data_IF_515960738979
#
_entry.id   IF_515960738979
#
_cell.length_a   1.000
_cell.length_b   1.000
_cell.length_c   1.000
_cell.angle_alpha   90.00
_cell.angle_beta   90.00
_cell.angle_gamma   90.00
#
_symmetry.space_group_name_H-M   'P 1'
#
loop_
_entity.id
_entity.type
_entity.pdbx_description
1 polymer ?
#
# COMPACT_ATOMS: atom_id res chain seq x y z
N UNK A 1 22.96 -35.98 35.24
CA UNK A 1 23.31 -35.29 34.37
C UNK A 1 23.79 -34.56 33.70
N UNK A 2 25.18 -34.99 32.74
CA UNK A 2 26.45 -34.44 32.25
C UNK A 2 25.71 -33.20 31.40
N UNK A 3 26.16 -32.48 31.82
CA UNK A 3 25.78 -30.84 31.35
C UNK A 3 27.26 -30.51 30.11
N UNK A 4 26.73 -30.62 28.66
CA UNK A 4 27.63 -30.61 27.83
C UNK A 4 28.60 -29.42 27.93
N UNK A 5 29.94 -29.04 27.12
CA UNK A 5 30.84 -28.59 27.57
C UNK A 5 30.78 -26.91 27.16
N UNK A 6 30.04 -27.39 25.59
CA UNK A 6 29.44 -26.47 24.81
C UNK A 6 28.27 -26.43 24.26
N UNK A 7 27.53 -25.22 24.00
CA UNK A 7 26.01 -25.26 23.22
C UNK A 7 26.52 -25.54 21.56
N UNK A 8 25.93 -26.61 20.61
CA UNK A 8 26.09 -26.87 20.18
C UNK A 8 24.68 -26.76 19.58
N UNK A 9 24.00 -25.86 18.60
CA UNK A 9 23.10 -25.58 18.10
C UNK A 9 22.39 -26.28 17.18
N UNK A 10 23.25 -27.42 16.30
CA UNK A 10 22.30 -27.97 15.50
C UNK A 10 21.86 -29.03 15.91
N UNK A 11 22.35 -29.63 17.32
CA UNK A 11 22.39 -30.88 18.00
C UNK A 11 20.84 -30.61 18.89
N UNK A 12 20.64 -29.39 19.50
CA UNK A 12 19.52 -28.73 20.41
C UNK A 12 18.62 -27.83 20.19
N UNK A 13 18.57 -27.09 18.94
CA UNK A 13 17.53 -26.50 18.43
C UNK A 13 16.61 -26.77 17.72
N UNK A 14 16.69 -27.40 17.03
CA UNK A 14 15.69 -28.55 16.41
C UNK A 14 14.77 -29.82 17.69
N UNK A 15 15.18 -30.31 18.06
CA UNK A 15 14.97 -31.40 18.79
C UNK A 15 14.12 -30.57 20.28
N UNK A 16 14.51 -29.09 20.44
CA UNK A 16 13.37 -28.45 21.52
C UNK A 16 12.25 -27.78 21.34
N UNK A 17 12.50 -27.32 19.57
CA UNK A 17 11.61 -26.58 19.25
C UNK A 17 10.45 -27.28 18.32
N UNK A 18 10.56 -28.58 17.94
CA UNK A 18 9.23 -29.66 17.62
C UNK A 18 8.82 -30.43 19.02
N UNK A 19 9.81 -30.21 19.99
CA UNK A 19 8.93 -30.48 21.21
C UNK A 19 7.93 -29.30 21.47
N UNK A 20 7.90 -28.51 21.22
CA UNK A 20 7.56 -27.04 22.00
C UNK A 20 6.28 -27.15 21.42
N UNK A 21 6.32 -27.26 19.90
CA UNK A 21 5.39 -27.30 18.90
C UNK A 21 4.54 -28.79 18.96
N UNK A 22 4.85 -29.64 18.91
CA UNK A 22 4.15 -31.07 19.44
C UNK A 22 3.72 -30.83 20.66
N UNK A 23 3.88 -30.60 21.57
CA UNK A 23 3.45 -30.56 23.16
C UNK A 23 2.33 -29.15 22.83
N UNK A 24 2.13 -28.21 22.03
CA UNK A 24 1.52 -27.19 22.14
C UNK A 24 1.38 -25.87 22.80
N UNK A 25 3.11 -26.07 23.39
CA UNK A 25 3.43 -25.29 23.97
C UNK A 25 3.16 -23.16 23.96
N UNK A 26 3.13 -23.60 22.70
CA UNK A 26 2.58 -21.99 22.49
C UNK A 26 0.90 -21.25 21.99
N UNK A 27 0.28 -22.18 22.03
CA UNK A 27 -1.06 -22.56 22.05
C UNK A 27 -2.01 -21.74 22.90
N UNK A 28 -2.83 -21.11 22.84
CA UNK A 28 -3.49 -20.20 23.50
C UNK A 28 -4.94 -19.75 23.40
N UNK A 29 -6.06 -20.71 24.32
CA UNK A 29 -7.25 -20.39 23.94
C UNK A 29 -7.74 -19.32 25.31
N UNK A 30 -9.13 -18.73 25.21
CA UNK A 30 -9.56 -17.88 26.17
C UNK A 30 -9.86 -18.41 26.94
N UNK A 31 -9.00 -18.10 28.42
CA UNK A 31 -9.60 -18.29 29.73
C UNK A 31 -9.61 -17.69 30.60
N UNK A 32 -9.53 -17.71 31.87
CA UNK A 32 -9.20 -16.57 33.25
C UNK A 32 -8.18 -16.06 33.34
N UNK A 33 -7.63 -16.38 32.76
CA UNK A 33 -6.40 -15.34 32.90
C UNK A 33 -6.19 -14.43 32.43
N UNK A 34 -5.34 -13.14 32.24
CA UNK A 34 -5.25 -11.52 32.15
C UNK A 34 -4.89 -11.95 30.49
N UNK A 35 -5.25 -11.83 29.22
CA UNK A 35 -4.99 -11.75 28.32
C UNK A 35 -3.48 -11.13 27.61
N UNK A 36 -3.22 -11.42 26.97
CA UNK A 36 -2.16 -10.63 26.26
C UNK A 36 -1.50 -11.48 24.53
N UNK A 37 -2.14 -10.81 23.58
CA UNK A 37 -2.30 -10.88 22.69
C UNK A 37 -1.69 -9.98 21.94
N UNK A 38 -0.44 -10.46 20.46
CA UNK A 38 0.23 -9.84 19.62
C UNK A 38 -0.39 -10.43 18.30
N UNK A 39 -0.83 -9.69 17.41
CA UNK A 39 -0.98 -10.21 15.93
C UNK A 39 0.56 -9.59 15.18
N UNK A 40 1.31 -10.90 14.62
CA UNK A 40 2.45 -10.44 13.59
C UNK A 40 2.46 -9.06 12.83
N UNK A 41 3.00 -8.21 13.10
CA UNK A 41 3.31 -7.20 11.23
C UNK A 41 3.56 -8.58 10.06
N UNK A 42 2.28 -8.78 8.97
CA UNK A 42 2.36 -9.77 8.31
C UNK A 42 3.57 -9.65 7.18
N UNK A 43 4.69 -10.32 7.20
CA UNK A 43 5.44 -10.26 6.20
C UNK A 43 5.38 -10.41 5.17
N UNK A 44 5.40 -9.54 4.33
CA UNK A 44 5.12 -10.05 2.55
C UNK A 44 5.50 -10.97 1.99
N UNK A 45 4.88 -11.59 1.21
CA UNK A 45 5.53 -12.89 0.50
C UNK A 45 5.82 -12.55 -1.15
N UNK A 46 7.00 -11.93 -0.32
CA UNK A 46 8.02 -11.19 -1.84
C UNK A 46 9.54 -11.90 -1.47
N UNK A 47 9.42 -12.69 -0.73
CA UNK A 47 11.25 -13.88 -0.98
C UNK A 47 11.59 -14.26 1.16
N UNK A 48 12.46 -14.08 1.31
CA UNK A 48 13.22 -14.36 2.12
C UNK A 48 12.98 -13.22 3.16
N UNK A 49 12.90 -13.49 4.51
CA UNK A 49 12.90 -12.28 5.84
C UNK A 49 14.94 -12.42 6.20
N UNK A 50 14.54 -10.72 6.05
CA UNK A 50 15.85 -10.20 6.66
C UNK A 50 15.90 -9.97 8.01
N UNK A 51 17.40 -8.94 8.41
CA UNK A 51 17.34 -8.64 9.59
C UNK A 51 16.40 -7.86 10.23
N UNK A 52 16.15 -6.83 9.67
CA UNK A 52 14.66 -5.90 9.60
C UNK A 52 13.69 -7.04 10.53
N UNK A 53 13.55 -7.58 9.74
CA UNK A 53 12.33 -8.98 10.40
C UNK A 53 12.31 -9.81 11.57
N UNK A 54 13.88 -10.03 11.53
CA UNK A 54 14.39 -10.79 12.84
C UNK A 54 14.25 -10.05 14.00
N UNK A 55 14.81 -8.97 13.84
CA UNK A 55 14.93 -7.88 14.83
C UNK A 55 13.75 -7.64 15.23
N UNK A 56 12.50 -7.36 14.58
CA UNK A 56 10.82 -7.21 14.99
C UNK A 56 10.54 -7.94 15.42
N UNK A 57 10.68 -9.46 15.18
CA UNK A 57 10.18 -10.71 15.64
C UNK A 57 10.30 -11.06 17.35
N UNK A 58 11.82 -10.89 16.99
CA UNK A 58 12.59 -10.96 18.11
C UNK A 58 12.18 -10.39 19.58
N UNK A 59 12.00 -8.82 19.32
CA UNK A 59 11.22 -7.96 20.01
C UNK A 59 10.06 -8.70 20.83
N UNK A 60 9.04 -9.05 19.76
CA UNK A 60 7.81 -9.54 19.84
C UNK A 60 7.79 -10.99 20.80
N UNK A 61 8.50 -11.67 20.48
CA UNK A 61 8.62 -12.81 20.90
C UNK A 61 9.45 -12.55 22.43
N UNK A 62 10.31 -11.99 22.87
CA UNK A 62 10.96 -11.44 24.15
C UNK A 62 8.94 -11.39 25.13
N UNK A 63 8.89 -10.56 24.53
CA UNK A 63 7.90 -9.76 24.89
C UNK A 63 6.40 -10.93 25.31
N UNK A 64 6.04 -11.61 24.31
CA UNK A 64 5.33 -12.93 24.35
C UNK A 64 6.09 -13.62 25.24
N UNK A 65 6.99 -14.13 25.68
CA UNK A 65 7.72 -14.95 26.65
C UNK A 65 7.77 -14.80 28.08
N UNK A 66 8.03 -13.18 27.98
CA UNK A 66 7.77 -12.60 29.50
C UNK A 66 6.39 -12.52 29.89
N UNK A 67 4.95 -12.36 28.98
CA UNK A 67 3.70 -12.83 29.39
C UNK A 67 3.29 -13.86 30.05
N UNK A 68 3.93 -15.10 29.50
CA UNK A 68 3.67 -16.34 29.46
C UNK A 68 4.22 -16.77 30.92
N UNK A 69 5.53 -16.04 31.58
CA UNK A 69 6.32 -16.76 32.14
C UNK A 69 5.49 -15.66 33.44
N UNK A 70 4.78 -14.67 33.24
CA UNK A 70 3.67 -13.98 34.05
C UNK A 70 2.77 -14.43 34.41
N UNK A 71 2.76 -15.50 34.13
CA UNK A 71 0.97 -16.34 34.52
C UNK A 71 -0.26 -15.53 33.30
N UNK A 72 0.08 -15.33 32.40
CA UNK A 72 -0.85 -14.31 31.44
C UNK A 72 -0.97 -15.48 30.41
N UNK A 73 -2.18 -14.89 29.50
CA UNK A 73 -2.54 -15.74 28.63
C UNK A 73 -1.76 -15.61 27.23
N UNK A 74 -0.94 -15.84 27.07
CA UNK A 74 -0.49 -15.25 25.74
C UNK A 74 -0.65 -15.44 24.23
N UNK A 75 -1.33 -14.97 23.77
CA UNK A 75 -1.51 -15.90 22.27
C UNK A 75 -0.26 -14.82 21.26
N UNK A 76 0.11 -15.22 20.34
CA UNK A 76 1.06 -14.62 19.07
C UNK A 76 0.73 -14.72 17.81
N UNK A 77 0.00 -14.47 17.03
CA UNK A 77 -1.11 -14.95 16.09
C UNK A 77 -0.03 -14.76 14.76
N UNK A 78 0.54 -15.72 13.98
CA UNK A 78 1.86 -15.58 13.28
C UNK A 78 0.69 -15.53 12.27
N UNK A 79 1.39 -14.30 10.83
CA UNK A 79 0.62 -14.87 8.92
C UNK A 79 1.44 -13.64 8.11
N UNK A 80 0.80 -13.67 7.04
CA UNK A 80 1.54 -13.20 6.20
C UNK A 80 0.17 -12.20 5.02
N UNK A 81 1.21 -11.44 4.43
CA UNK A 81 1.05 -10.89 3.76
C UNK A 81 1.00 -10.70 2.42
N UNK A 82 -0.21 -10.78 1.48
CA UNK A 82 -0.16 -11.16 0.03
C UNK A 82 0.63 -9.47 -0.90
N UNK A 83 0.59 -8.47 -0.03
CA UNK A 83 1.41 -7.66 -0.91
C UNK A 83 1.61 -7.29 -2.28
N UNK A 84 0.42 -7.31 -2.67
CA UNK A 84 -0.28 -6.87 -4.04
C UNK A 84 0.69 -6.12 -5.19
N UNK A 85 0.67 -5.58 -5.43
CA UNK A 85 2.02 -4.69 -6.25
C UNK A 85 3.52 -5.23 -5.95
N UNK A 86 3.79 -5.35 -4.73
CA UNK A 86 5.36 -6.09 -4.31
C UNK A 86 5.33 -7.45 -4.85
N UNK A 87 4.61 -8.23 -4.79
CA UNK A 87 4.25 -9.58 -4.74
C UNK A 87 4.13 -10.18 -6.51
N UNK A 88 3.29 -8.49 -7.04
CA UNK A 88 3.24 -9.03 -8.34
C UNK A 88 4.32 -8.95 -9.30
N UNK A 89 5.12 -7.48 -8.77
CA UNK A 89 6.08 -7.62 -9.90
C UNK A 89 7.73 -8.66 -9.37
N UNK A 90 7.19 -9.50 -8.31
CA UNK A 90 8.27 -10.24 -8.34
C UNK A 90 7.43 -11.30 -9.22
N UNK A 91 6.35 -12.09 -8.97
CA UNK A 91 6.14 -12.71 -10.00
C UNK A 91 6.07 -12.34 -11.71
N UNK A 92 5.66 -11.05 -11.74
CA UNK A 92 6.34 -10.55 -13.20
C UNK A 92 7.71 -10.90 -13.94
N UNK A 93 8.65 -10.43 -12.71
CA UNK A 93 9.66 -10.70 -12.71
C UNK A 93 9.98 -12.21 -13.12
N UNK A 94 9.64 -12.79 -12.48
CA UNK A 94 9.80 -14.69 -12.54
C UNK A 94 9.07 -14.87 -13.98
N UNK A 95 7.86 -14.53 -14.63
CA UNK A 95 7.45 -14.91 -15.27
C UNK A 95 8.92 -14.75 -16.94
N UNK A 96 9.28 -13.50 -16.74
CA UNK A 96 9.80 -12.56 -17.73
C UNK A 96 11.44 -13.40 -18.20
N UNK A 97 11.77 -14.17 -16.82
CA UNK A 97 12.80 -14.27 -16.59
C UNK A 97 12.68 -16.23 -17.40
N UNK A 98 11.32 -16.36 -17.56
CA UNK A 98 10.77 -17.96 -18.52
C UNK A 98 10.19 -17.54 -19.37
N UNK A 99 10.78 -16.31 -19.92
CA UNK A 99 10.17 -15.87 -21.56
C UNK A 99 8.67 -15.77 -21.61
N UNK A 100 7.82 -15.51 -20.56
CA UNK A 100 6.35 -15.48 -20.41
C UNK A 100 5.99 -13.81 -20.28
N UNK A 101 5.18 -13.05 -21.19
CA UNK A 101 5.13 -11.65 -20.78
C UNK A 101 3.43 -11.71 -20.00
N UNK A 102 3.66 -11.09 -19.45
CA UNK A 102 2.12 -10.56 -18.23
C UNK A 102 0.95 -10.28 -19.10
N UNK A 103 1.15 -8.99 -20.43
CA UNK A 103 0.19 -9.23 -21.44
C UNK A 103 -0.26 -10.12 -21.91
N UNK A 104 0.27 -10.99 -22.13
CA UNK A 104 0.06 -12.26 -22.74
C UNK A 104 -0.85 -13.52 -22.00
N UNK A 105 -1.20 -13.21 -21.07
CA UNK A 105 -1.52 -14.00 -19.84
C UNK A 105 -2.90 -13.28 -19.55
N UNK A 106 -4.37 -14.37 -19.64
CA UNK A 106 -5.58 -14.05 -18.95
C UNK A 106 -5.39 -13.88 -17.59
N UNK A 107 -6.39 -13.17 -16.39
CA UNK A 107 -6.13 -13.05 -14.96
C UNK A 107 -5.99 -13.97 -14.59
N UNK A 108 -6.66 -15.05 -14.61
CA UNK A 108 -7.14 -16.44 -14.11
C UNK A 108 -5.78 -17.51 -14.22
N UNK A 109 -5.16 -16.97 -15.43
CA UNK A 109 -3.10 -17.28 -15.51
C UNK A 109 -2.56 -17.12 -14.87
N UNK A 110 -2.54 -15.92 -15.16
CA UNK A 110 -1.71 -14.73 -13.40
C UNK A 110 -1.52 -15.04 -12.46
N UNK A 111 -3.25 -15.44 -12.02
CA UNK A 111 -3.39 -15.70 -10.30
C UNK A 111 -2.50 -17.16 -10.29
N UNK A 112 -2.71 -17.83 -10.96
CA UNK A 112 -2.11 -19.24 -10.28
C UNK A 112 -0.47 -19.16 -10.44
N UNK A 113 0.06 -18.47 -11.31
CA UNK A 113 1.22 -18.14 -10.49
C UNK A 113 1.30 -17.40 -9.52
N UNK A 114 0.82 -16.50 -9.51
CA UNK A 114 0.63 -15.59 -8.19
C UNK A 114 0.41 -16.57 -7.06
N UNK A 115 -0.28 -17.32 -6.82
CA UNK A 115 -0.81 -18.78 -5.72
C UNK A 115 0.72 -19.65 -5.82
N UNK A 116 1.22 -20.00 -7.17
CA UNK A 116 2.54 -20.83 -7.09
C UNK A 116 3.84 -20.14 -6.20
N UNK A 117 3.39 -18.90 -6.57
CA UNK A 117 4.44 -18.14 -5.74
C UNK A 117 4.64 -17.67 -4.38
N UNK A 118 2.94 -17.69 -3.83
CA UNK A 118 2.68 -18.00 -2.75
C UNK A 118 3.02 -19.20 -1.64
N UNK A 119 2.99 -20.23 -2.54
CA UNK A 119 3.22 -21.48 -1.87
C UNK A 119 4.76 -21.56 -1.88
N UNK A 120 5.28 -21.86 -2.74
CA UNK A 120 6.46 -21.43 -2.47
C UNK A 120 7.30 -20.71 -1.47
N UNK A 121 7.14 -19.52 -1.43
CA UNK A 121 7.88 -18.39 -0.59
C UNK A 121 7.00 -18.18 1.15
N UNK A 122 5.93 -18.37 0.79
CA UNK A 122 4.94 -18.26 2.16
C UNK A 122 5.76 -19.39 3.17
N UNK A 123 5.53 -20.57 2.29
CA UNK A 123 6.13 -21.90 2.98
C UNK A 123 7.75 -21.79 3.81
N UNK A 124 8.48 -21.06 2.97
CA UNK A 124 9.72 -20.49 3.41
C UNK A 124 9.73 -19.71 4.79
N UNK A 125 8.95 -18.39 4.61
CA UNK A 125 9.08 -17.28 5.80
C UNK A 125 8.79 -18.30 6.89
N UNK A 126 7.74 -18.75 6.97
CA UNK A 126 7.38 -19.34 8.14
C UNK A 126 8.19 -20.91 8.96
N UNK A 127 8.66 -21.23 7.69
CA UNK A 127 10.07 -22.02 8.21
C UNK A 127 11.21 -21.07 8.90
N UNK A 128 11.67 -20.15 8.17
CA UNK A 128 12.19 -18.89 8.91
C UNK A 128 12.32 -18.52 10.35
N UNK A 129 11.02 -18.35 10.56
CA UNK A 129 10.12 -17.90 11.74
C UNK A 129 10.62 -19.01 12.63
N UNK A 130 10.50 -20.52 12.46
CA UNK A 130 10.22 -21.63 13.20
C UNK A 130 12.00 -21.59 13.79
N UNK A 131 12.46 -21.36 12.39
CA UNK A 131 14.09 -21.87 12.76
C UNK A 131 14.63 -20.22 13.84
N UNK A 132 14.36 -19.30 13.59
CA UNK A 132 14.70 -18.18 14.81
C UNK A 132 14.00 -18.62 16.42
N UNK A 133 12.90 -19.56 16.38
CA UNK A 133 12.68 -20.13 17.65
C UNK A 133 11.64 -18.99 17.67
N UNK A 134 10.79 -18.64 17.03
CA UNK A 134 9.42 -18.14 17.01
C UNK A 134 8.48 -18.64 17.87
N UNK A 135 7.88 -18.18 18.65
CA UNK A 135 6.80 -18.86 20.05
C UNK A 135 5.45 -18.63 19.49
N UNK A 136 5.25 -18.50 18.34
CA UNK A 136 3.80 -18.40 17.38
C UNK A 136 3.01 -19.17 18.18
N UNK A 137 1.77 -18.98 18.51
CA UNK A 137 0.19 -19.87 18.07
C UNK A 137 0.84 -20.62 16.48
N UNK A 138 0.90 -21.57 15.69
CA UNK A 138 0.97 -21.66 15.13
C UNK A 138 -0.15 -22.18 14.25
N UNK A 139 -1.12 -22.78 15.02
CA UNK A 139 -2.63 -23.13 14.64
C UNK A 139 -3.21 -22.17 14.50
N UNK A 140 -2.95 -21.02 15.13
CA UNK A 140 -3.63 -19.72 14.20
C UNK A 140 -3.17 -18.85 13.06
N UNK A 141 -1.97 -19.47 12.13
CA UNK A 141 -1.58 -19.02 11.10
C UNK A 141 -2.10 -18.53 10.09
N UNK A 142 -2.15 -17.41 9.59
CA UNK A 142 -3.24 -16.86 8.62
C UNK A 142 -2.25 -16.20 7.36
N UNK A 143 -3.54 -15.72 6.57
CA UNK A 143 -2.78 -15.11 5.16
C UNK A 143 -3.75 -14.50 4.87
N UNK A 144 -3.44 -12.84 4.69
CA UNK A 144 -4.56 -11.79 3.83
C UNK A 144 -5.20 -12.14 2.71
N UNK A 145 -5.52 -12.94 2.34
CA UNK A 145 -6.05 -13.30 0.80
C UNK A 145 -7.13 -14.93 0.97
N UNK A 146 -6.68 -15.79 2.36
CA UNK A 146 -7.66 -16.27 2.49
C UNK A 146 -8.86 -16.66 2.74
N UNK A 147 -9.53 -17.16 2.63
CA UNK A 147 -11.51 -17.66 2.22
C UNK A 147 -12.02 -16.45 3.80
N UNK A 148 -11.61 -16.86 5.49
CA UNK A 148 -12.37 -16.26 6.55
C UNK A 148 -11.88 -14.80 6.41
N UNK A 149 -10.70 -13.84 6.17
CA UNK A 149 -10.28 -12.77 5.98
C UNK A 149 -10.68 -11.95 4.41
N UNK A 150 -10.59 -12.56 3.31
CA UNK A 150 -11.62 -11.92 2.36
C UNK A 150 -13.07 -11.97 2.47
N UNK A 151 -13.70 -12.54 3.11
CA UNK A 151 -14.99 -12.22 3.39
C UNK A 151 -15.44 -11.14 5.22
N UNK A 152 -13.99 -11.57 5.39
CA UNK A 152 -14.48 -10.34 6.96
C UNK A 152 -14.26 -8.75 5.93
N UNK A 153 -13.47 -8.75 5.19
CA UNK A 153 -12.99 -7.90 4.42
C UNK A 153 -14.12 -7.11 3.28
N UNK A 154 -14.86 -7.78 2.56
CA UNK A 154 -16.18 -8.03 2.41
C UNK A 154 -17.30 -7.33 2.90
N UNK A 155 -17.42 -8.23 3.87
CA UNK A 155 -18.57 -7.34 5.13
C UNK A 155 -18.21 -6.10 5.53
N UNK A 156 -16.86 -5.72 6.00
CA UNK A 156 -16.66 -4.27 6.16
C UNK A 156 -16.78 -3.82 5.76
N UNK A 157 -16.14 -3.78 4.06
CA UNK A 157 -16.70 -2.70 2.73
C UNK A 157 -17.95 -2.54 2.97
N UNK A 158 -18.93 -3.66 2.47
CA UNK A 158 -20.31 -3.08 2.53
C UNK A 158 -20.91 -2.41 3.68
N UNK A 159 -20.91 -2.64 5.02
CA UNK A 159 -21.41 -2.45 6.08
C UNK A 159 -20.66 -0.72 5.93
N UNK A 160 -19.49 -0.08 5.72
CA UNK A 160 -19.34 0.72 5.32
C UNK A 160 -20.05 1.42 4.55
N UNK A 161 -19.72 1.05 3.11
CA UNK A 161 -21.01 1.26 2.59
C UNK A 161 -22.04 2.06 2.51
N UNK A 162 -22.73 1.02 3.20
CA UNK A 162 -24.26 0.94 3.75
C UNK A 162 -23.91 2.27 4.84
N UNK A 163 -23.39 2.54 5.76
CA UNK A 163 -23.02 4.02 6.45
C UNK A 163 -23.08 5.00 5.90
N UNK A 164 -22.66 5.01 4.56
CA UNK A 164 -22.32 6.31 3.54
C UNK A 164 -20.81 6.87 3.90
N UNK A 165 -19.92 6.12 5.20
CA UNK A 165 -18.09 6.29 5.07
C UNK A 165 -17.63 5.85 3.79
N UNK A 166 -18.14 5.26 3.04
CA UNK A 166 -17.18 4.96 1.87
C UNK A 166 -18.18 5.48 0.83
N UNK A 167 -17.56 5.93 -0.34
CA UNK A 167 -18.60 6.42 -1.58
C UNK A 167 -17.58 6.30 -2.88
N UNK A 168 -18.12 6.46 -4.22
CA UNK A 168 -17.65 6.63 -5.02
C UNK A 168 -16.86 8.00 -5.50
N UNK A 169 -15.90 8.35 -6.15
CA UNK A 169 -15.65 9.48 -6.04
C UNK A 169 -14.35 9.64 -7.56
N UNK A 170 -14.20 10.74 -7.68
CA UNK A 170 -13.41 11.58 -8.64
C UNK A 170 -11.98 12.16 -7.48
N UNK A 171 -10.85 11.38 -7.78
CA UNK A 171 -9.75 12.49 -7.15
C UNK A 171 -8.57 12.23 -8.15
N UNK A 172 -7.79 13.58 -7.80
CA UNK A 172 -6.17 13.50 -8.35
C UNK A 172 -5.54 12.54 -7.61
N UNK A 173 -4.81 11.57 -8.46
CA UNK A 173 -3.73 10.44 -8.27
C UNK A 173 -2.50 10.70 -8.89
N UNK A 174 -1.61 10.14 -8.16
CA UNK A 174 -0.04 9.94 -8.54
C UNK A 174 -0.66 8.47 -9.55
N UNK A 175 0.08 8.47 -10.64
CA UNK A 175 -0.34 7.28 -11.46
C UNK A 175 0.86 7.22 -12.20
N UNK A 176 0.93 5.74 -12.47
CA UNK A 176 2.43 5.10 -13.41
C UNK A 176 1.87 4.82 -14.60
N UNK A 177 2.25 4.73 -15.52
CA UNK A 177 1.85 4.48 -16.52
C UNK A 177 2.05 3.19 -17.47
N UNK A 178 3.48 3.09 -16.82
CA UNK A 178 4.03 1.63 -16.73
C UNK A 178 3.70 0.33 -16.29
N UNK A 179 3.52 0.70 -14.91
CA UNK A 179 2.65 -0.05 -14.29
C UNK A 179 1.12 -0.51 -14.05
N UNK A 180 0.47 0.81 -14.70
CA UNK A 180 -1.33 1.14 -14.75
C UNK A 180 -1.50 1.09 -13.29
N UNK A 181 -0.55 1.60 -12.60
CA UNK A 181 -1.83 1.70 -11.10
C UNK A 181 -1.64 3.24 -10.63
N UNK A 182 -2.02 3.47 -9.62
CA UNK A 182 -2.00 4.43 -8.75
C UNK A 182 -1.39 4.30 -7.44
N UNK A 183 -0.30 5.55 -7.40
CA UNK A 183 0.88 5.71 -6.10
C UNK A 183 0.57 6.05 -5.20
N UNK A 184 1.20 5.83 -3.85
CA UNK A 184 0.51 6.42 -2.94
C UNK A 184 2.02 7.46 -2.37
N UNK A 185 1.69 8.77 -2.02
CA UNK A 185 2.71 9.74 -1.58
C UNK A 185 4.01 9.22 -1.43
N UNK A 186 4.24 8.47 -0.95
CA UNK A 186 5.25 7.94 -0.22
C UNK A 186 5.86 7.35 -1.31
N UNK A 187 5.74 6.52 -2.41
CA UNK A 187 6.24 5.71 -3.25
C UNK A 187 6.77 7.12 -4.05
N UNK A 188 6.19 8.19 -4.38
CA UNK A 188 6.93 9.00 -5.25
C UNK A 188 8.07 9.41 -4.93
N UNK A 189 8.98 9.14 -6.08
CA UNK A 189 10.07 9.95 -6.08
C UNK A 189 10.48 11.21 -6.57
N UNK A 190 10.44 12.49 -5.84
CA UNK A 190 10.85 13.79 -6.50
C UNK A 190 12.16 13.93 -6.91
N UNK A 191 12.28 14.08 -8.13
CA UNK A 191 13.88 14.85 -8.83
C UNK A 191 13.37 16.09 -9.04
N UNK A 192 14.34 17.05 -8.71
CA UNK A 192 14.90 17.91 -9.61
C UNK A 192 15.05 17.79 -10.84
N UNK A 193 14.14 19.29 -11.35
CA UNK A 193 14.58 19.14 -13.32
C UNK A 193 14.61 20.51 -13.74
N UNK A 194 15.54 21.23 -14.76
CA UNK A 194 15.47 22.25 -15.02
C UNK A 194 14.07 22.07 -15.80
N UNK A 195 13.55 23.02 -15.47
CA UNK A 195 12.10 23.46 -16.14
C UNK A 195 12.28 25.14 -16.84
N UNK A 196 11.19 25.51 -17.68
CA UNK A 196 11.27 26.80 -18.28
C UNK A 196 9.38 26.92 -17.58
N UNK A 197 9.28 28.20 -17.13
CA UNK A 197 8.25 28.56 -17.32
C UNK A 197 7.00 29.59 -18.25
N UNK A 198 6.99 29.26 -18.60
CA UNK A 198 5.68 29.93 -20.32
C UNK A 198 4.54 30.94 -19.95
N UNK A 199 4.44 32.48 -20.06
CA UNK A 199 3.39 33.10 -20.03
C UNK A 199 2.78 33.19 -21.31
N UNK A 200 1.70 32.43 -20.90
CA UNK A 200 0.50 32.59 -22.15
C UNK A 200 -0.42 33.54 -21.75
N UNK A 201 -0.26 34.71 -22.92
CA UNK A 201 -1.44 36.13 -22.78
C UNK A 201 -2.81 35.59 -23.50
N UNK A 202 -3.79 35.35 -22.69
CA UNK A 202 -4.91 34.97 -23.32
C UNK A 202 -5.85 36.77 -23.15
N UNK A 203 -6.00 37.20 -24.51
CA UNK A 203 -6.77 38.47 -24.84
C UNK A 203 -8.21 38.60 -24.40
N UNK A 204 -8.51 38.94 -23.43
CA UNK A 204 -9.84 39.38 -23.54
C UNK A 204 -10.86 39.85 -24.66
N UNK A 205 -11.53 39.26 -25.12
CA UNK A 205 -12.71 39.71 -25.59
C UNK A 205 -13.28 40.98 -26.32
N UNK A 206 -13.54 41.56 -27.25
CA UNK A 206 -14.12 42.78 -27.22
C UNK A 206 -12.80 44.15 -26.46
N UNK A 207 -12.17 43.95 -25.58
CA UNK A 207 -10.69 44.73 -24.95
C UNK A 207 -9.17 44.46 -25.54
N UNK A 208 -8.46 45.69 -25.09
CA UNK A 208 -7.10 45.70 -25.28
C UNK A 208 -6.45 44.33 -24.33
N UNK A 209 -7.57 44.08 -23.02
CA UNK A 209 -6.81 43.53 -21.97
C UNK A 209 -6.51 42.21 -21.92
N UNK A 210 -5.36 41.77 -21.67
CA UNK A 210 -5.07 40.45 -21.46
C UNK A 210 -4.83 39.80 -19.95
N UNK A 211 -5.25 38.41 -20.21
CA UNK A 211 -4.83 37.62 -18.94
C UNK A 211 -3.89 37.01 -19.04
N UNK A 212 -2.98 36.77 -18.23
CA UNK A 212 -1.27 35.56 -18.17
C UNK A 212 -1.63 35.02 -17.48
N UNK A 213 -1.48 33.55 -17.91
CA UNK A 213 -1.06 32.82 -17.15
C UNK A 213 -0.04 32.01 -17.26
N UNK A 214 0.74 31.65 -16.38
CA UNK A 214 1.81 30.92 -16.48
C UNK A 214 1.91 29.33 -15.83
N UNK A 215 2.54 28.55 -17.28
CA UNK A 215 2.49 27.06 -16.97
C UNK A 215 4.10 26.75 -17.48
N UNK A 216 4.24 25.13 -16.96
CA UNK A 216 5.50 24.41 -16.92
C UNK A 216 5.17 23.59 -18.55
N UNK A 217 4.14 23.98 -19.04
CA UNK A 217 3.33 23.01 -20.16
C UNK A 217 2.24 23.61 -21.01
N UNK A 218 3.48 24.39 -22.09
CA UNK A 218 2.32 25.04 -22.84
C UNK A 218 2.07 24.21 -24.37
N UNK A 219 2.51 23.43 -24.18
CA UNK A 219 1.73 22.35 -24.97
C UNK A 219 0.09 21.84 -25.02
N UNK A 220 -0.06 21.97 -23.77
CA UNK A 220 -1.91 22.11 -23.60
C UNK A 220 -2.81 22.75 -23.89
N UNK A 221 -1.90 24.13 -23.91
CA UNK A 221 -2.77 25.29 -24.88
C UNK A 221 -4.04 24.86 -25.34
N UNK A 222 -3.74 23.46 -26.54
CA UNK A 222 -4.90 23.04 -27.40
C UNK A 222 -6.01 22.51 -26.52
N UNK A 223 -5.84 22.45 -25.39
CA UNK A 223 -7.08 21.97 -24.35
C UNK A 223 -7.49 22.60 -23.99
N UNK A 224 -7.61 23.97 -23.77
CA UNK A 224 -7.88 24.77 -22.97
C UNK A 224 -9.26 25.37 -23.42
N UNK A 225 -10.12 25.22 -22.62
CA UNK A 225 -11.77 25.26 -22.71
C UNK A 225 -12.22 26.54 -21.95
N UNK A 226 -11.87 27.02 -20.92
CA UNK A 226 -11.91 28.08 -19.88
C UNK A 226 -10.48 28.25 -18.65
N UNK A 227 -10.86 29.91 -18.73
CA UNK A 227 -9.94 30.22 -17.79
C UNK A 227 -10.63 30.20 -15.86
N UNK A 228 -10.10 30.12 -15.03
CA UNK A 228 -10.25 30.12 -13.82
C UNK A 228 -10.12 31.32 -13.26
N UNK A 229 -10.77 31.93 -12.67
CA UNK A 229 -10.32 33.21 -11.68
C UNK A 229 -10.90 33.39 -10.34
N UNK A 230 -9.91 33.64 -9.70
CA UNK A 230 -10.48 34.17 -8.04
C UNK A 230 -11.18 35.26 -7.95
N UNK A 231 -12.41 35.21 -7.55
CA UNK A 231 -13.59 36.42 -7.81
C UNK A 231 -13.25 37.85 -6.84
N UNK A 232 -12.80 37.06 -5.77
CA UNK A 232 -11.74 38.35 -4.81
C UNK A 232 -10.41 38.68 -5.19
N UNK A 233 -10.29 38.58 -6.65
CA UNK A 233 -8.79 39.26 -6.45
C UNK A 233 -8.90 40.29 -7.52
N UNK A 234 -8.69 41.80 -6.87
CA UNK A 234 -8.62 43.00 -7.42
C UNK A 234 -8.53 42.98 -8.69
N UNK A 235 -7.56 41.81 -9.52
CA UNK A 235 -7.16 42.21 -10.79
C UNK A 235 -8.00 41.86 -11.78
N UNK A 236 -9.38 40.94 -10.92
CA UNK A 236 -10.38 40.52 -12.03
C UNK A 236 -11.79 40.65 -12.17
N UNK A 237 -11.83 41.76 -10.72
CA UNK A 237 -13.31 42.31 -10.29
C UNK A 237 -14.20 42.95 -10.84
N UNK A 238 -13.35 43.55 -11.94
CA UNK A 238 -14.13 44.36 -13.41
C UNK A 238 -14.57 43.42 -14.25
N UNK A 239 -13.65 42.25 -14.56
CA UNK A 239 -14.45 41.49 -15.21
C UNK A 239 -15.88 41.12 -15.58
N UNK A 240 -16.75 40.99 -16.73
CA UNK A 240 -18.22 40.56 -16.86
C UNK A 240 -18.34 38.99 -16.73
N UNK A 241 -19.40 38.99 -15.98
CA UNK A 241 -19.52 37.44 -15.66
C UNK A 241 -19.95 36.54 -17.16
N UNK A 242 -19.79 36.67 -18.15
CA UNK A 242 -19.53 36.63 -19.17
C UNK A 242 -18.48 36.46 -19.97
N UNK A 243 -17.74 37.16 -19.72
CA UNK A 243 -16.32 37.39 -20.12
C UNK A 243 -15.72 36.02 -20.85
N UNK A 244 -15.41 36.48 -22.50
CA UNK A 244 -14.42 35.85 -23.23
C UNK A 244 -13.26 36.01 -23.45
N UNK A 245 -11.87 34.79 -23.34
CA UNK A 245 -10.93 34.99 -23.72
C UNK A 245 -10.70 34.30 -25.28
N UNK A 246 -9.72 34.98 -25.89
CA UNK A 246 -9.38 34.24 -27.44
C UNK A 246 -8.20 33.81 -27.07
N UNK A 247 -7.86 32.47 -26.92
CA UNK A 247 -6.55 31.49 -26.77
C UNK A 247 -5.95 31.92 -28.46
N UNK A 248 -4.14 31.97 -27.75
CA UNK A 248 -3.52 32.52 -28.74
C UNK A 248 -3.40 31.43 -30.14
N UNK A 249 -4.17 30.43 -30.11
CA UNK A 249 -4.15 29.65 -31.11
C UNK A 249 -5.64 29.74 -31.73
N UNK A 250 -6.55 31.03 -31.80
CA UNK A 250 -7.87 31.20 -32.23
C UNK A 250 -8.63 30.35 -32.24
N UNK A 251 -8.73 30.30 -31.18
CA UNK A 251 -10.59 29.26 -30.29
C UNK A 251 -10.86 30.27 -29.26
N UNK A 252 -11.64 30.54 -28.76
CA UNK A 252 -12.52 31.59 -28.06
C UNK A 252 -13.09 30.51 -27.17
N UNK A 253 -12.50 30.83 -25.51
CA UNK A 253 -12.84 30.38 -24.26
C UNK A 253 -13.93 31.07 -23.20
N UNK A 254 -14.51 30.91 -22.60
CA UNK A 254 -15.17 31.50 -21.50
C UNK A 254 -14.45 31.77 -20.05
N UNK A 255 -14.41 32.53 -19.20
CA UNK A 255 -13.65 33.11 -18.44
C UNK A 255 -14.61 32.26 -17.05
N UNK A 256 -14.83 31.59 -16.08
CA UNK A 256 -15.16 30.77 -15.19
C UNK A 256 -14.43 31.70 -13.61
N UNK A 257 -15.15 32.20 -13.21
CA UNK A 257 -14.86 32.69 -11.68
C UNK A 257 -15.61 31.92 -10.57
N UNK A 258 -14.49 31.11 -10.00
CA UNK A 258 -15.36 30.11 -8.95
C UNK A 258 -14.91 30.43 -7.09
N UNK A 259 -15.96 30.31 -6.52
CA UNK A 259 -15.26 30.46 -5.37
C UNK A 259 -14.29 29.23 -4.86
N UNK A 260 -13.30 29.71 -4.18
CA UNK A 260 -12.95 28.92 -3.53
C UNK A 260 -13.63 28.00 -2.29
N UNK A 261 -13.43 26.80 -3.22
CA UNK A 261 -13.87 25.76 -2.03
C UNK A 261 -12.93 25.72 -1.08
N UNK A 262 -13.27 26.04 0.00
CA UNK A 262 -12.37 25.66 1.63
C UNK A 262 -12.88 24.71 1.91
N UNK A 263 -11.92 23.22 1.81
CA UNK A 263 -12.61 21.56 2.31
C UNK A 263 -12.68 22.05 3.86
N UNK A 264 -14.25 21.85 4.01
CA UNK A 264 -14.78 22.08 5.15
C UNK A 264 -14.39 20.79 5.82
N UNK A 265 -13.26 20.47 6.92
CA UNK A 265 -12.79 19.35 7.56
C UNK A 265 -14.05 18.28 7.57
#
# INVERSE_FOLDING_TARGET
>A
MQIADKYLPAQIEAKWYDYWVENRIFHSEPDERQPYTIVIPPPNVTGMLHMGHMLNNTLQDVLVRRARMSGRNACWVPGMDHASIATEAKVVAMLHEQGIEKASLTREEFLRHAWEWKEKYGGVILRQLRKLGASCDWERTCFTMDDIRTEGVLRVFCDLYEKGKIYRGVRMVNWDPSAKTALSDEEVVFKESHGKLYDLRYRVEGSDRTIIVATTRPETILGDTALCVNPDDERYRDLPADARVIVPSSLKMSIVSRPYFSPSM
#
